data_IF_093544884026
#
_entry.id   IF_093544884026
#
_cell.length_a   1.000
_cell.length_b   1.000
_cell.length_c   1.000
_cell.angle_alpha   90.00
_cell.angle_beta   90.00
_cell.angle_gamma   90.00
#
_symmetry.space_group_name_H-M   'P 1'
#
loop_
_entity.id
_entity.type
_entity.pdbx_description
1 polymer ?
#
# COMPACT_ATOMS: atom_id res chain seq x y z
N UNK A 1 14.82 -20.74 -7.61
CA UNK A 1 16.32 -20.33 -6.08
C UNK A 1 17.33 -19.65 -6.31
N UNK A 2 18.37 -19.56 -7.50
CA UNK A 2 19.42 -18.77 -7.65
C UNK A 2 19.04 -17.24 -7.95
N UNK A 3 17.64 -16.91 -8.43
CA UNK A 3 16.87 -15.62 -8.67
C UNK A 3 16.80 -14.92 -7.63
N UNK A 4 16.07 -15.62 -6.12
CA UNK A 4 15.89 -15.36 -5.09
C UNK A 4 17.42 -14.79 -4.03
N UNK A 5 17.80 -15.82 -3.76
CA UNK A 5 19.10 -15.46 -3.68
C UNK A 5 20.14 -14.14 -3.34
N UNK A 6 20.07 -14.05 -5.60
CA UNK A 6 20.48 -12.60 -5.99
C UNK A 6 20.18 -11.76 -4.96
N UNK A 7 18.16 -11.70 -5.33
CA UNK A 7 17.50 -10.45 -4.68
C UNK A 7 17.91 -10.21 -2.96
N UNK A 8 18.01 -11.23 -2.63
CA UNK A 8 18.46 -11.16 -1.11
C UNK A 8 19.64 -10.13 -0.61
N UNK A 9 20.26 -11.18 -1.82
CA UNK A 9 22.40 -10.44 -1.18
C UNK A 9 21.89 -8.92 -1.82
N UNK A 10 20.85 -8.77 -2.66
CA UNK A 10 20.84 -7.03 -3.16
C UNK A 10 20.07 -6.03 -1.88
N UNK A 11 19.37 -6.89 -1.32
CA UNK A 11 18.45 -5.99 -0.51
C UNK A 11 18.66 -6.27 1.23
N UNK A 12 19.95 -6.98 1.44
CA UNK A 12 20.33 -7.34 2.39
C UNK A 12 20.84 -6.01 3.85
N UNK A 13 21.21 -5.26 2.78
CA UNK A 13 21.44 -3.85 3.66
C UNK A 13 20.64 -3.30 3.84
N UNK A 14 19.52 -2.88 3.32
CA UNK A 14 18.55 -2.74 3.00
C UNK A 14 17.66 -2.84 4.51
N UNK A 15 17.53 -3.79 4.61
CA UNK A 15 16.51 -4.80 5.76
C UNK A 15 17.60 -4.66 6.60
N UNK A 16 19.09 -4.69 6.57
CA UNK A 16 19.49 -4.55 8.25
C UNK A 16 19.47 -3.23 8.47
N UNK A 17 19.26 -2.49 7.69
CA UNK A 17 19.24 -0.69 8.20
C UNK A 17 17.79 -0.92 8.80
N UNK A 18 16.62 -1.75 7.88
CA UNK A 18 15.45 -1.42 8.45
C UNK A 18 15.01 -1.91 9.81
N UNK A 19 15.93 -3.01 10.34
CA UNK A 19 16.02 -3.68 11.31
C UNK A 19 16.41 -2.60 12.30
N UNK A 20 17.27 -2.39 12.33
CA UNK A 20 17.75 -1.15 13.18
C UNK A 20 17.36 0.07 13.62
N UNK A 21 16.55 0.51 12.38
CA UNK A 21 15.60 1.56 12.02
C UNK A 21 14.58 1.28 12.98
N UNK A 22 13.70 -0.02 13.20
CA UNK A 22 12.65 -0.53 13.61
C UNK A 22 12.80 -0.30 15.13
N UNK A 23 14.39 -1.12 15.82
CA UNK A 23 14.43 -1.19 16.73
C UNK A 23 15.16 0.16 17.87
N UNK A 24 15.49 1.37 16.44
CA UNK A 24 15.57 2.78 17.07
C UNK A 24 14.04 3.67 17.67
N UNK A 25 13.13 3.51 16.44
CA UNK A 25 11.85 3.81 16.49
C UNK A 25 10.74 3.22 17.53
N UNK A 26 11.01 1.92 18.16
CA UNK A 26 10.59 1.27 19.44
C UNK A 26 11.38 2.01 20.77
N UNK A 27 12.64 3.00 21.25
CA UNK A 27 12.93 3.14 21.78
C UNK A 27 12.60 4.61 21.89
N UNK A 28 11.89 5.33 21.32
CA UNK A 28 10.98 6.40 21.26
C UNK A 28 9.07 6.47 21.20
N UNK A 29 9.18 5.16 20.97
CA UNK A 29 7.50 5.20 20.98
C UNK A 29 6.63 5.77 19.56
N UNK A 30 7.83 5.41 18.44
CA UNK A 30 7.01 6.05 17.34
C UNK A 30 5.56 4.63 16.84
N UNK A 31 4.59 5.52 16.40
CA UNK A 31 3.54 4.31 15.81
C UNK A 31 3.88 3.38 14.86
N UNK A 32 3.63 2.06 14.85
CA UNK A 32 4.38 1.41 14.29
C UNK A 32 6.21 1.19 13.54
N UNK A 33 6.10 0.80 14.87
CA UNK A 33 7.92 1.69 15.23
C UNK A 33 8.84 0.34 13.79
N UNK A 34 8.24 -0.44 13.71
CA UNK A 34 8.95 -1.55 12.77
C UNK A 34 8.95 -0.99 11.06
N UNK A 35 7.71 -0.76 11.11
CA UNK A 35 7.25 0.12 9.60
C UNK A 35 7.83 1.41 9.46
N UNK A 36 7.99 2.39 10.60
CA UNK A 36 8.28 3.95 10.22
C UNK A 36 9.47 4.22 10.51
N UNK A 37 10.12 3.50 11.41
CA UNK A 37 11.58 2.95 11.63
C UNK A 37 12.71 2.71 10.76
N UNK A 38 11.79 1.61 10.19
CA UNK A 38 12.71 1.04 8.66
C UNK A 38 12.31 2.24 7.31
N UNK A 39 11.52 2.28 7.59
CA UNK A 39 11.01 3.39 6.36
C UNK A 39 12.18 4.83 6.72
N UNK A 40 11.99 5.23 7.65
CA UNK A 40 13.04 6.70 8.10
C UNK A 40 13.71 6.48 7.58
N UNK A 41 14.42 5.33 8.57
CA UNK A 41 16.59 4.80 8.80
C UNK A 41 17.11 4.95 6.91
N UNK A 42 16.03 3.87 6.42
CA UNK A 42 16.61 3.84 4.98
C UNK A 42 16.27 4.89 4.34
N UNK A 43 15.27 5.77 4.37
CA UNK A 43 14.91 7.15 3.62
C UNK A 43 15.90 7.99 3.54
N UNK A 44 16.61 8.34 4.78
CA UNK A 44 18.05 9.00 5.32
C UNK A 44 18.84 8.61 4.93
N UNK A 45 19.31 7.43 4.64
CA UNK A 45 20.19 6.77 3.95
C UNK A 45 20.48 6.66 2.29
N UNK A 46 19.13 6.62 1.81
CA UNK A 46 18.94 6.95 0.63
C UNK A 46 19.28 8.27 -0.14
N UNK A 47 19.70 9.03 0.58
CA UNK A 47 20.21 10.86 0.74
C UNK A 47 21.65 10.51 0.34
N UNK A 48 22.32 9.51 1.05
CA UNK A 48 23.72 9.66 1.49
C UNK A 48 24.37 8.69 -0.04
N UNK A 49 26.27 9.46 -0.04
CA UNK A 49 26.40 8.16 -1.33
C UNK A 49 26.13 6.96 -1.03
N UNK A 50 25.91 6.23 0.03
CA UNK A 50 25.46 5.25 0.39
C UNK A 50 24.56 4.54 -0.27
N UNK A 51 24.71 3.63 -1.62
CA UNK A 51 24.02 2.68 -2.47
C UNK A 51 23.16 1.75 -1.78
N UNK A 52 21.85 1.88 -1.41
CA UNK A 52 20.77 0.90 -0.80
C UNK A 52 19.85 0.73 -2.08
N UNK A 53 19.45 -0.65 -1.95
CA UNK A 53 18.40 -1.50 -3.21
C UNK A 53 17.60 -2.17 -2.16
N UNK A 54 16.50 -2.42 -2.89
CA UNK A 54 15.08 -3.15 -2.31
C UNK A 54 15.01 -4.21 -3.50
N UNK A 55 15.06 -5.15 -3.76
CA UNK A 55 14.50 -5.72 -5.03
C UNK A 55 12.94 -6.76 -4.57
N UNK A 56 11.93 -6.56 -5.20
CA UNK A 56 10.43 -6.66 -5.28
C UNK A 56 10.56 -8.06 -4.91
N UNK A 57 11.48 -8.92 -5.61
CA UNK A 57 11.25 -10.49 -5.36
C UNK A 57 11.05 -10.92 -4.28
N UNK A 58 11.84 -10.34 -3.03
CA UNK A 58 11.69 -10.86 -2.03
C UNK A 58 10.39 -10.58 -1.02
N UNK A 59 9.72 -9.81 -1.87
CA UNK A 59 7.92 -9.62 -1.41
C UNK A 59 7.14 -10.59 -1.36
N UNK A 60 7.25 -11.64 -2.16
CA UNK A 60 6.08 -12.68 -2.25
C UNK A 60 5.94 -13.27 -0.96
N UNK A 61 6.96 -13.73 -0.13
CA UNK A 61 6.40 -14.45 1.38
C UNK A 61 5.69 -13.01 2.29
N UNK A 62 6.58 -12.02 2.13
CA UNK A 62 5.64 -10.80 2.57
C UNK A 62 4.53 -10.55 3.00
N UNK A 63 4.20 -10.68 1.20
CA UNK A 63 2.44 -10.52 1.01
C UNK A 63 1.77 -11.76 1.12
N UNK A 64 1.92 -12.90 1.01
CA UNK A 64 1.31 -13.85 1.51
C UNK A 64 1.19 -14.18 3.01
N UNK A 65 2.44 -13.67 4.14
CA UNK A 65 1.92 -13.27 5.63
C UNK A 65 1.08 -12.28 5.50
N UNK A 66 0.82 -11.26 5.04
CA UNK A 66 0.12 -10.19 4.92
C UNK A 66 -1.24 -10.41 4.57
N UNK A 67 -1.47 -10.98 3.90
CA UNK A 67 -2.81 -11.97 3.26
C UNK A 67 -3.37 -12.84 3.93
N UNK A 68 -2.73 -13.66 4.61
CA UNK A 68 -3.07 -14.37 5.33
C UNK A 68 -3.76 -13.76 6.90
N UNK A 69 -3.31 -12.87 6.99
CA UNK A 69 -3.23 -12.16 8.88
C UNK A 69 -4.33 -11.23 7.95
N UNK A 70 -5.02 -10.69 6.98
CA UNK A 70 -5.78 -9.74 7.11
C UNK A 70 -7.06 -11.12 6.50
N UNK A 71 -7.13 -12.22 6.53
CA UNK A 71 -7.75 -13.04 6.20
C UNK A 71 -8.51 -13.07 7.78
N UNK A 72 -7.91 -13.26 8.93
CA UNK A 72 -8.11 -12.92 10.38
C UNK A 72 -9.85 -12.64 10.41
N UNK A 73 -9.67 -11.01 10.02
CA UNK A 73 -10.45 -10.60 9.93
C UNK A 73 -12.24 -11.02 9.39
N UNK A 74 -11.72 -11.94 8.38
CA UNK A 74 -12.69 -12.57 8.03
C UNK A 74 -14.10 -12.68 8.83
N UNK A 75 -15.32 -12.59 8.90
CA UNK A 75 -16.68 -13.08 9.47
C UNK A 75 -17.49 -13.36 8.10
N UNK A 76 -19.08 -13.89 8.22
CA UNK A 76 -19.59 -14.51 7.76
C UNK A 76 -20.29 -13.56 7.74
N UNK A 77 -21.12 -12.76 8.99
CA UNK A 77 -21.49 -11.21 8.63
C UNK A 77 -21.27 -10.54 7.83
N UNK A 78 -19.95 -10.65 7.79
CA UNK A 78 -19.46 -9.43 6.49
C UNK A 78 -20.39 -9.51 4.99
N UNK A 79 -20.34 -10.73 5.13
CA UNK A 79 -21.03 -11.09 3.79
C UNK A 79 -22.41 -10.18 3.27
N UNK A 80 -23.05 -10.28 4.48
CA UNK A 80 -24.64 -9.51 4.45
C UNK A 80 -24.16 -7.94 4.51
N UNK A 81 -23.23 -7.68 4.29
CA UNK A 81 -22.91 -6.12 4.38
C UNK A 81 -22.10 -5.54 2.86
N UNK A 82 -21.85 -6.52 1.81
CA UNK A 82 -21.19 -6.44 1.11
C UNK A 82 -21.97 -5.83 -0.16
N UNK A 83 -23.12 -5.94 -0.12
CA UNK A 83 -24.80 -4.90 -1.12
C UNK A 83 -24.48 -3.65 -0.17
N UNK A 84 -23.74 -2.92 0.85
CA UNK A 84 -23.87 -1.80 1.57
C UNK A 84 -22.66 -0.88 0.66
N UNK A 85 -21.63 -2.04 0.51
CA UNK A 85 -20.65 -0.75 -0.65
C UNK A 85 -20.58 -0.86 -1.66
N UNK A 86 -22.10 -0.90 -2.39
CA UNK A 86 -22.30 -1.01 -3.86
C UNK A 86 -21.85 0.99 -3.92
N UNK A 87 -22.48 1.46 -2.64
CA UNK A 87 -22.77 2.92 -2.59
C UNK A 87 -21.22 3.79 -2.42
N UNK A 88 -20.41 2.69 -1.23
CA UNK A 88 -18.98 3.00 -1.66
C UNK A 88 -18.20 2.97 -2.04
N UNK A 89 -18.59 2.09 -3.19
CA UNK A 89 -17.63 1.74 -4.30
C UNK A 89 -18.14 3.22 -5.42
N UNK A 90 -19.11 2.99 -5.30
CA UNK A 90 -19.12 4.31 -6.32
C UNK A 90 -18.80 6.12 -6.17
N UNK A 91 -18.63 6.18 -4.23
CA UNK A 91 -17.97 7.13 -3.78
C UNK A 91 -16.81 7.17 -3.97
N UNK A 92 -16.03 6.03 -4.51
CA UNK A 92 -14.73 5.20 -3.99
C UNK A 92 -13.73 6.32 -5.46
N UNK A 93 -14.45 5.50 -6.57
CA UNK A 93 -15.09 6.27 -7.72
C UNK A 93 -14.50 7.36 -8.37
N UNK A 94 -15.94 8.43 -7.66
CA UNK A 94 -16.29 9.74 -8.26
C UNK A 94 -15.21 10.17 -7.21
N UNK A 95 -14.62 9.31 -6.05
CA UNK A 95 -13.19 10.26 -5.43
C UNK A 95 -11.68 10.52 -6.33
N UNK A 96 -12.05 9.10 -6.64
CA UNK A 96 -10.50 9.22 -7.72
C UNK A 96 -10.88 9.57 -8.78
N UNK A 97 -12.17 10.06 -9.25
CA UNK A 97 -11.86 11.06 -10.54
C UNK A 97 -11.80 12.62 -9.71
N UNK A 98 -12.70 12.81 -9.20
CA UNK A 98 -12.20 14.13 -8.53
C UNK A 98 -10.70 14.29 -8.19
N UNK A 99 -10.02 13.60 -7.03
CA UNK A 99 -8.93 13.94 -6.89
C UNK A 99 -7.75 13.80 -7.61
N UNK A 100 -8.35 12.90 -8.77
CA UNK A 100 -7.29 13.17 -9.93
C UNK A 100 -7.25 14.39 -10.93
N UNK A 101 -8.55 14.84 -11.24
CA UNK A 101 -8.90 16.06 -11.68
C UNK A 101 -8.37 17.71 -11.27
N UNK A 102 -8.12 17.59 -9.81
CA UNK A 102 -8.21 18.64 -8.66
C UNK A 102 -5.91 18.87 -8.95
N UNK A 103 -5.80 17.59 -8.48
CA UNK A 103 -4.13 17.68 -8.71
C UNK A 103 -3.50 17.71 -9.98
N UNK A 104 -4.21 16.85 -10.90
CA UNK A 104 -3.81 17.52 -12.60
C UNK A 104 -3.92 18.83 -12.72
N UNK A 105 -5.01 19.46 -12.74
CA UNK A 105 -5.26 21.08 -12.79
C UNK A 105 -4.09 21.85 -11.80
N UNK A 106 -3.83 21.17 -10.17
CA UNK A 106 -2.46 21.70 -9.82
C UNK A 106 -1.58 21.73 -10.52
N UNK A 107 -0.57 20.64 -11.18
CA UNK A 107 0.83 20.28 -12.04
C UNK A 107 0.61 20.90 -12.88
N UNK A 108 -0.51 20.93 -13.87
CA UNK A 108 -1.09 22.00 -14.89
C UNK A 108 -0.79 23.71 -15.00
N UNK A 109 -1.43 23.99 -13.75
CA UNK A 109 -1.59 25.24 -13.55
C UNK A 109 -0.21 25.50 -12.63
N UNK A 110 0.02 25.30 -11.60
CA UNK A 110 1.14 25.42 -10.71
C UNK A 110 2.87 25.18 -11.29
N UNK A 111 2.53 23.62 -11.08
CA UNK A 111 3.83 23.68 -11.27
C UNK A 111 4.38 23.07 -13.11
N UNK A 112 3.70 23.84 -13.58
CA UNK A 112 3.02 23.90 -15.55
C UNK A 112 4.16 22.68 -16.05
N UNK A 113 3.32 21.29 -15.37
CA UNK A 113 3.51 20.09 -15.95
C UNK A 113 2.76 20.17 -17.60
N UNK A 114 3.71 19.38 -18.33
CA UNK A 114 2.63 18.96 -19.85
C UNK A 114 1.23 18.13 -19.10
N UNK A 115 0.58 18.43 -20.01
CA UNK A 115 -0.90 17.57 -19.65
C UNK A 115 -0.90 16.48 -19.52
N UNK A 116 -0.53 15.44 -20.47
CA UNK A 116 -0.10 14.42 -19.75
C UNK A 116 0.47 13.61 -18.61
N UNK A 117 1.47 14.32 -18.34
CA UNK A 117 2.32 14.23 -17.34
C UNK A 117 1.14 14.17 -16.36
N UNK A 118 1.27 15.82 -16.30
CA UNK A 118 0.09 15.76 -15.14
C UNK A 118 -1.23 15.26 -14.72
N UNK A 119 -1.53 14.25 -15.58
CA UNK A 119 -2.85 13.85 -15.40
C UNK A 119 -2.59 11.99 -15.05
N UNK A 120 -1.28 11.26 -15.37
CA UNK A 120 -0.40 10.27 -15.06
C UNK A 120 0.14 10.12 -13.68
N UNK A 121 0.48 11.41 -13.45
CA UNK A 121 1.14 11.62 -12.24
C UNK A 121 0.13 11.83 -10.72
N UNK A 122 -1.21 12.44 -11.34
CA UNK A 122 -2.33 12.42 -10.47
C UNK A 122 -2.74 11.26 -10.30
N UNK A 123 -3.03 10.60 -10.87
CA UNK A 123 -3.87 8.99 -10.26
C UNK A 123 -3.32 8.63 -9.10
N UNK A 124 -4.45 8.30 -8.31
CA UNK A 124 -3.79 7.41 -7.04
C UNK A 124 -3.94 5.77 -6.92
N UNK A 125 -2.76 5.71 -7.27
CA UNK A 125 -2.59 3.99 -7.39
C UNK A 125 -2.01 3.78 -9.10
N UNK A 126 -1.83 2.25 -8.69
CA UNK A 126 -1.25 1.45 -9.97
C UNK A 126 -0.07 1.64 -10.26
N UNK A 127 1.04 2.09 -9.19
CA UNK A 127 2.21 2.76 -9.93
C UNK A 127 3.10 2.09 -11.07
N UNK A 128 3.11 1.03 -10.83
CA UNK A 128 3.65 -0.01 -12.00
C UNK A 128 3.14 0.73 -13.28
N UNK A 129 2.11 0.62 -13.48
CA UNK A 129 1.15 0.93 -14.63
C UNK A 129 1.28 2.27 -14.87
N UNK A 130 1.68 3.40 -13.97
CA UNK A 130 1.58 4.68 -14.72
C UNK A 130 2.86 4.67 -15.18
N UNK A 131 3.69 4.11 -13.77
CA UNK A 131 5.39 4.39 -14.58
C UNK A 131 5.50 3.56 -15.90
N UNK A 132 5.06 2.29 -16.45
CA UNK A 132 5.26 1.84 -17.64
C UNK A 132 4.19 2.87 -18.98
N UNK A 133 3.63 3.31 -18.23
CA UNK A 133 2.56 4.17 -19.05
C UNK A 133 3.81 5.34 -19.71
N UNK A 134 4.28 6.09 -18.44
CA UNK A 134 5.57 7.31 -18.93
C UNK A 134 6.24 7.25 -19.53
N UNK A 135 7.03 5.73 -19.19
CA UNK A 135 7.83 5.37 -20.31
C UNK A 135 7.92 5.23 -22.07
N UNK A 136 6.61 4.51 -21.68
CA UNK A 136 6.01 4.54 -24.05
C UNK A 136 5.67 5.73 -24.44
N UNK A 137 5.12 6.84 -23.41
CA UNK A 137 4.99 7.84 -23.82
C UNK A 137 6.22 8.84 -24.31
N UNK A 138 7.31 8.80 -23.22
CA UNK A 138 8.30 9.50 -23.32
C UNK A 138 10.20 9.16 -23.21
N UNK A 139 10.83 9.59 -23.96
CA UNK A 139 12.15 9.04 -23.33
C UNK A 139 12.68 10.23 -22.61
N UNK A 140 12.11 11.27 -21.78
CA UNK A 140 12.33 12.54 -21.49
C UNK A 140 12.85 12.07 -19.97
N UNK A 141 13.78 12.06 -19.33
CA UNK A 141 14.23 11.94 -17.88
C UNK A 141 13.59 12.38 -17.15
N UNK A 142 13.52 14.09 -17.17
CA UNK A 142 12.79 14.74 -16.70
C UNK A 142 11.10 14.30 -16.46
N UNK A 143 10.66 14.69 -17.33
CA UNK A 143 9.06 14.32 -17.67
C UNK A 143 8.46 12.88 -16.85
N UNK A 144 9.30 11.81 -17.03
CA UNK A 144 9.59 10.31 -15.83
C UNK A 144 9.31 11.02 -14.25
N UNK A 145 10.24 11.45 -14.61
CA UNK A 145 10.73 12.15 -12.91
C UNK A 145 9.25 12.76 -12.49
N UNK A 146 8.78 13.66 -13.34
CA UNK A 146 7.87 14.27 -13.23
C UNK A 146 6.68 13.77 -12.52
N UNK A 147 6.68 12.43 -12.54
CA UNK A 147 4.98 11.07 -12.95
C UNK A 147 6.04 10.43 -11.67
N UNK A 148 7.18 9.77 -11.55
CA UNK A 148 7.86 8.59 -11.09
C UNK A 148 7.97 9.51 -9.56
N UNK A 149 8.36 10.36 -8.82
CA UNK A 149 8.55 11.24 -8.14
C UNK A 149 7.57 11.61 -7.19
N UNK A 150 6.81 12.33 -7.82
CA UNK A 150 5.56 12.69 -6.53
C UNK A 150 4.72 11.37 -6.21
N UNK A 151 4.32 10.63 -7.03
CA UNK A 151 3.76 8.96 -6.79
C UNK A 151 4.58 8.66 -5.38
N UNK A 152 5.81 8.46 -5.68
CA UNK A 152 6.71 7.85 -4.83
C UNK A 152 6.29 8.37 -3.22
N UNK A 153 6.26 9.86 -3.87
CA UNK A 153 6.37 10.59 -2.21
C UNK A 153 4.83 10.43 -1.69
N UNK A 154 3.88 10.40 -2.65
CA UNK A 154 2.90 10.65 -2.02
C UNK A 154 2.69 8.70 -0.89
N UNK A 155 3.49 7.72 -1.74
CA UNK A 155 3.03 6.43 -1.09
C UNK A 155 3.62 6.64 0.13
N UNK A 156 4.93 6.96 0.43
CA UNK A 156 6.32 7.73 1.39
C UNK A 156 5.26 8.64 2.90
N UNK A 157 4.67 9.53 2.28
CA UNK A 157 3.50 10.99 2.55
C UNK A 157 2.48 9.94 3.78
N UNK A 158 1.80 8.83 2.93
CA UNK A 158 0.52 8.82 3.50
C UNK A 158 1.10 7.58 4.49
N UNK A 159 2.21 6.48 4.21
CA UNK A 159 2.42 5.78 5.74
C UNK A 159 3.19 6.92 6.66
N UNK A 160 3.84 7.82 6.45
CA UNK A 160 4.44 8.40 7.44
C UNK A 160 3.56 9.10 8.71
N UNK A 161 2.20 10.12 7.08
CA UNK A 161 1.63 10.41 8.66
C UNK A 161 0.39 9.88 8.60
N UNK A 162 -0.36 9.30 8.49
CA UNK A 162 -1.73 8.29 8.54
C UNK A 162 -1.60 7.26 9.91
N UNK A 163 -0.74 7.04 10.48
CA UNK A 163 -0.41 6.53 11.51
C UNK A 163 -0.35 7.37 12.53
N UNK A 164 0.13 8.54 12.76
CA UNK A 164 0.15 9.76 13.63
C UNK A 164 -1.31 10.28 13.77
N UNK A 165 -2.01 10.19 12.67
CA UNK A 165 -4.16 10.75 12.26
C UNK A 165 -4.46 9.87 13.28
N UNK A 166 -4.06 8.22 13.23
CA UNK A 166 -4.72 6.78 14.14
C UNK A 166 -4.53 7.76 15.09
N UNK A 167 -3.13 7.10 15.85
CA UNK A 167 -2.71 7.76 17.25
C UNK A 167 -3.55 8.95 18.02
N UNK A 168 -3.64 9.95 17.43
CA UNK A 168 -4.45 11.00 17.82
C UNK A 168 -6.07 11.03 17.87
N UNK A 169 -6.62 9.82 17.45
CA UNK A 169 -7.62 9.86 17.27
C UNK A 169 -8.22 8.76 17.79
N UNK A 170 -7.71 7.67 17.91
CA UNK A 170 -7.88 6.18 18.66
C UNK A 170 -6.80 5.83 19.70
N UNK A 171 -5.99 6.78 19.96
CA UNK A 171 -5.00 6.05 21.44
C UNK A 171 -3.72 5.52 20.79
N UNK A 172 -2.44 5.09 21.48
CA UNK A 172 -1.62 4.29 21.18
C UNK A 172 -2.25 2.62 21.45
N UNK A 173 -2.36 2.44 20.23
CA UNK A 173 -2.99 0.59 20.81
C UNK A 173 -1.16 0.56 20.29
N UNK A 174 -0.90 -0.62 21.07
CA UNK A 174 0.12 -1.11 20.84
C UNK A 174 -0.71 -2.32 20.17
N UNK A 175 0.30 -3.29 18.97
CA UNK A 175 0.06 -3.84 18.76
C UNK A 175 -0.21 -5.87 19.29
N UNK A 176 -1.46 -5.48 19.62
CA UNK A 176 -1.46 -6.39 20.92
C UNK A 176 -2.22 -6.98 20.54
N UNK A 177 -1.98 -8.02 19.45
CA UNK A 177 -1.69 -9.60 19.33
C UNK A 177 -3.08 -9.92 18.88
N UNK A 178 -3.25 -10.28 17.26
CA UNK A 178 -4.00 -10.99 16.73
C UNK A 178 -4.39 -12.70 17.94
N UNK A 179 -4.96 -12.45 18.93
CA UNK A 179 -5.20 -13.87 20.22
C UNK A 179 -4.19 -14.08 20.79
N UNK A 180 -4.19 -14.33 21.90
CA UNK A 180 -3.09 -15.17 22.90
C UNK A 180 -2.88 -16.26 22.57
N UNK A 181 -1.70 -16.12 22.68
CA UNK A 181 -0.16 -17.39 21.79
C UNK A 181 -1.53 -18.47 22.15
N UNK A 182 -2.17 -18.91 21.54
CA UNK A 182 -2.81 -20.35 21.76
C UNK A 182 -1.58 -21.25 21.60
N UNK A 183 -0.93 -21.83 22.42
CA UNK A 183 -0.12 -23.02 22.67
C UNK A 183 0.65 -23.69 21.49
N UNK A 184 1.80 -22.75 20.70
CA UNK A 184 2.11 -23.49 19.19
C UNK A 184 2.66 -25.15 19.79
N UNK A 185 1.40 -25.89 18.88
CA UNK A 185 2.07 -27.26 18.68
C UNK A 185 2.18 -27.46 17.34
N UNK A 186 2.40 -28.72 17.04
CA UNK A 186 2.75 -28.76 15.82
C UNK A 186 1.86 -29.04 14.59
N UNK A 187 0.76 -28.98 15.22
CA UNK A 187 -0.54 -29.08 14.11
C UNK A 187 -0.56 -27.73 13.32
N UNK A 188 -0.53 -26.74 14.66
CA UNK A 188 -0.52 -25.29 14.49
C UNK A 188 0.54 -24.95 13.32
N UNK A 189 1.56 -25.01 13.26
CA UNK A 189 2.71 -24.83 12.26
C UNK A 189 2.49 -25.34 11.05
N UNK A 190 1.88 -26.55 10.98
CA UNK A 190 1.23 -27.62 9.59
C UNK A 190 -0.14 -26.67 8.42
N UNK A 191 -0.52 -26.41 10.15
CA UNK A 191 -1.87 -25.80 8.99
C UNK A 191 -1.25 -24.09 8.42
N UNK A 192 -0.61 -23.44 9.78
CA UNK A 192 0.04 -22.47 8.49
C UNK A 192 0.91 -22.90 7.03
N UNK A 193 1.74 -23.62 7.60
CA UNK A 193 2.27 -24.39 6.11
C UNK A 193 1.67 -24.70 5.29
N UNK A 194 0.33 -24.77 5.27
CA UNK A 194 -1.27 -25.58 4.53
C UNK A 194 -1.12 -24.29 3.97
N UNK A 195 -1.74 -23.45 4.70
CA UNK A 195 -2.25 -22.17 4.23
C UNK A 195 -1.26 -21.45 3.07
N UNK A 196 -0.23 -21.35 3.74
CA UNK A 196 1.17 -20.65 2.79
C UNK A 196 1.00 -21.39 1.50
N UNK A 197 1.16 -23.10 1.32
CA UNK A 197 1.34 -23.66 0.01
C UNK A 197 -0.02 -23.51 -0.90
N UNK A 198 -0.96 -23.52 -0.48
CA UNK A 198 -2.85 -23.29 -1.09
C UNK A 198 -2.40 -22.21 -1.47
N UNK A 199 -2.14 -20.65 -0.59
CA UNK A 199 -1.95 -19.48 -0.94
C UNK A 199 -1.08 -19.29 -2.45
N UNK A 200 -0.19 -19.37 -2.30
CA UNK A 200 1.52 -19.89 -3.38
C UNK A 200 0.55 -20.62 -5.09
N UNK A 201 -0.40 -21.51 -4.88
CA UNK A 201 -1.09 -22.59 -5.58
C UNK A 201 -2.32 -21.36 -6.41
N UNK A 202 -2.95 -20.54 -5.39
CA UNK A 202 -3.67 -19.48 -5.65
C UNK A 202 -3.29 -18.42 -6.61
N UNK A 203 -1.67 -18.12 -5.90
CA UNK A 203 -1.27 -16.51 -6.72
C UNK A 203 -0.85 -17.10 -8.02
N UNK A 204 -0.59 -18.62 -8.16
CA UNK A 204 -0.15 -18.60 -10.02
C UNK A 204 -1.15 -18.63 -10.70
N UNK A 205 -2.41 -18.89 -10.04
CA UNK A 205 -3.69 -19.02 -10.50
C UNK A 205 -4.34 -18.10 -11.21
N UNK A 206 -3.96 -16.30 -10.16
CA UNK A 206 -4.35 -15.34 -10.61
C UNK A 206 -3.17 -14.48 -11.34
N UNK A 207 -2.47 -14.64 -11.14
CA UNK A 207 -1.17 -14.06 -11.80
C UNK A 207 -1.43 -14.28 -13.05
N UNK A 208 -2.08 -15.68 -13.61
CA UNK A 208 -2.75 -16.27 -14.96
C UNK A 208 -3.32 -15.36 -15.75
N UNK A 209 -4.15 -15.02 -14.68
CA UNK A 209 -5.07 -13.79 -15.25
C UNK A 209 -4.85 -12.27 -15.10
N UNK A 210 -3.17 -11.69 -15.12
CA UNK A 210 -2.67 -10.85 -14.39
C UNK A 210 -3.13 -9.91 -13.46
N UNK A 211 -3.96 -10.52 -12.58
CA UNK A 211 -4.49 -9.93 -10.97
C UNK A 211 -3.01 -9.16 -10.58
N UNK A 212 -3.38 -7.71 -10.60
CA UNK A 212 -2.68 -7.51 -9.44
C UNK A 212 -2.65 -7.35 -8.28
N UNK A 213 -1.27 -7.45 -7.60
CA UNK A 213 -1.12 -7.87 -6.23
C UNK A 213 -2.02 -9.40 -5.50
N UNK A 214 -1.46 -10.08 -6.56
CA UNK A 214 -1.81 -11.49 -6.58
C UNK A 214 -1.11 -12.55 -5.35
N UNK A 215 -0.51 -12.54 -5.05
CA UNK A 215 0.02 -12.89 -3.76
C UNK A 215 -0.96 -12.62 -2.58
N UNK A 216 -1.36 -11.69 -2.48
CA UNK A 216 -2.01 -11.06 -1.28
C UNK A 216 -3.28 -11.24 -1.63
N UNK A 217 -4.00 -11.03 -2.64
CA UNK A 217 -5.70 -11.34 -2.79
C UNK A 217 -5.41 -13.17 -2.51
N UNK A 218 -4.73 -14.50 -3.12
CA UNK A 218 -4.70 -15.01 -3.22
C UNK A 218 -4.89 -15.81 -1.74
N UNK A 219 -3.92 -15.27 -1.41
CA UNK A 219 -3.96 -15.50 0.57
C UNK A 219 -4.95 -15.14 1.36
N UNK A 220 -5.27 -13.90 0.97
CA UNK A 220 -6.51 -13.52 1.59
C UNK A 220 -7.33 -13.95 1.39
N UNK A 221 -8.17 -14.41 0.24
CA UNK A 221 -9.13 -15.46 -0.46
C UNK A 221 -9.17 -16.73 0.05
N UNK A 222 -8.06 -17.40 0.21
CA UNK A 222 -7.60 -18.71 0.51
C UNK A 222 -7.69 -18.98 2.34
N UNK A 223 -7.13 -17.95 3.08
CA UNK A 223 -6.64 -18.06 4.46
C UNK A 223 -8.89 -17.35 5.03
N UNK A 224 -9.05 -16.37 3.72
CA UNK A 224 -10.22 -16.21 4.52
C UNK A 224 -11.75 -17.13 4.22
N UNK A 225 -11.64 -18.36 3.20
CA UNK A 225 -12.26 -19.41 2.93
C UNK A 225 -12.24 -20.25 4.28
N UNK A 226 -11.08 -20.51 4.76
CA UNK A 226 -10.69 -21.61 5.89
C UNK A 226 -11.21 -20.95 7.37
N UNK A 227 -10.34 -19.80 7.41
CA UNK A 227 -11.34 -18.90 8.60
C UNK A 227 -12.63 -18.90 9.17
N UNK A 228 -13.27 -18.51 7.66
CA UNK A 228 -14.42 -18.72 7.78
C UNK A 228 -16.01 -19.78 8.08
N UNK A 229 -15.25 -21.00 7.47
CA UNK A 229 -15.71 -21.74 8.03
C UNK A 229 -15.11 -22.69 9.10
N UNK A 230 -14.57 -22.03 9.66
CA UNK A 230 -14.14 -22.58 11.17
C UNK A 230 -13.05 -23.91 11.11
N UNK A 231 -12.12 -24.05 10.18
CA UNK A 231 -11.74 -25.10 9.75
C UNK A 231 -9.86 -24.85 10.09
N UNK A 232 -9.49 -23.73 10.62
CA UNK A 232 -8.22 -23.94 10.99
C UNK A 232 -8.55 -22.24 11.78
N UNK A 233 -8.14 -22.11 13.11
CA UNK A 233 -7.32 -21.08 13.87
C UNK A 233 -6.43 -20.63 13.84
N UNK A 234 -5.39 -21.29 13.40
CA UNK A 234 -3.84 -20.78 13.47
C UNK A 234 -3.62 -19.38 12.32
N UNK A 235 -2.80 -18.64 13.42
CA UNK A 235 -2.56 -17.28 13.27
C UNK A 235 -0.86 -17.17 12.89
N UNK A 236 -0.73 -16.17 12.46
CA UNK A 236 0.56 -15.99 12.14
C UNK A 236 0.97 -15.52 13.45
N UNK A 237 2.53 -15.61 14.49
CA UNK A 237 2.97 -14.88 15.40
C UNK A 237 3.52 -13.58 15.13
N UNK A 238 3.44 -12.89 16.12
CA UNK A 238 3.77 -11.26 15.68
C UNK A 238 4.74 -11.04 15.38
N UNK A 239 5.95 -11.64 15.82
CA UNK A 239 6.94 -11.43 15.15
C UNK A 239 7.16 -11.49 13.51
N UNK A 240 6.18 -12.39 12.76
CA UNK A 240 6.46 -12.11 11.42
C UNK A 240 5.35 -11.24 10.78
N UNK A 241 4.74 -10.64 11.54
CA UNK A 241 4.27 -9.12 11.70
C UNK A 241 4.99 -7.78 11.08
N UNK A 242 5.89 -7.73 12.03
CA UNK A 242 7.06 -7.28 12.24
C UNK A 242 7.80 -7.89 11.47
N UNK A 243 8.67 -8.55 10.79
CA UNK A 243 9.05 -8.67 9.68
C UNK A 243 8.75 -8.36 8.72
N UNK A 244 7.37 -8.44 8.59
CA UNK A 244 6.90 -7.78 7.35
C UNK A 244 6.60 -6.62 7.15
N UNK A 245 6.47 -5.76 8.33
CA UNK A 245 6.78 -4.60 8.46
C UNK A 245 7.54 -3.86 8.10
N UNK A 246 9.00 -4.72 8.63
CA UNK A 246 10.62 -4.25 8.30
C UNK A 246 10.66 -4.02 6.76
N UNK A 247 10.37 -5.18 6.17
CA UNK A 247 10.16 -5.31 4.59
C UNK A 247 9.75 -4.28 3.62
N UNK A 248 8.57 -3.93 4.31
CA UNK A 248 8.01 -3.05 3.88
C UNK A 248 8.15 -1.42 4.26
N UNK A 249 8.31 -0.97 5.09
CA UNK A 249 9.23 0.05 5.44
C UNK A 249 10.45 -0.02 4.94
N UNK A 250 11.23 -0.97 4.87
CA UNK A 250 12.87 -0.75 3.71
C UNK A 250 12.45 -0.67 2.43
N UNK A 251 11.71 -1.36 1.82
CA UNK A 251 11.87 -1.25 0.34
C UNK A 251 10.96 0.53 0.28
N UNK A 252 9.78 0.88 1.21
CA UNK A 252 9.36 2.36 0.55
C UNK A 252 10.67 3.26 1.02
N UNK A 253 11.19 3.34 1.98
CA UNK A 253 12.29 3.76 2.19
C UNK A 253 13.85 3.90 0.97
N UNK A 254 13.66 3.25 0.50
CA UNK A 254 14.59 3.04 -0.75
C UNK A 254 14.07 3.64 -2.34
N UNK A 255 12.87 4.25 -2.53
CA UNK A 255 12.08 4.30 -3.32
C UNK A 255 12.75 5.29 -4.16
N UNK A 256 13.36 6.15 -3.40
CA UNK A 256 14.10 7.54 -3.97
C UNK A 256 15.05 7.43 -3.83
N UNK A 257 16.15 6.44 -3.50
CA UNK A 257 17.87 6.48 -3.80
C UNK A 257 17.52 5.99 -5.26
N UNK A 258 19.03 6.90 -4.92
CA UNK A 258 20.29 7.06 -6.71
C UNK A 258 19.14 8.20 -7.32
N UNK A 259 18.23 9.21 -7.30
CA UNK A 259 17.97 9.92 -8.13
C UNK A 259 18.54 11.10 -7.74
N UNK A 260 18.55 12.23 -8.66
CA UNK A 260 19.85 13.37 -8.54
C UNK A 260 18.68 14.31 -7.19
N UNK A 261 19.60 14.86 -6.44
CA UNK A 261 19.02 15.58 -5.21
C UNK A 261 17.82 16.62 -5.62
N UNK A 262 18.58 17.54 -6.28
CA UNK A 262 17.37 18.82 -6.81
C UNK A 262 16.21 18.36 -7.13
N UNK A 263 16.53 17.39 -8.14
CA UNK A 263 15.01 17.10 -8.87
C UNK A 263 13.95 16.44 -7.62
N UNK A 264 14.77 15.34 -6.90
CA UNK A 264 14.26 14.30 -5.61
C UNK A 264 13.07 15.81 -4.98
N UNK A 265 14.34 17.10 -4.44
CA UNK A 265 13.19 17.93 -3.21
C UNK A 265 12.52 18.19 -3.76
N UNK A 266 12.54 19.12 -5.27
CA UNK A 266 11.04 19.93 -5.85
C UNK A 266 10.25 18.76 -6.04
N UNK A 267 10.51 17.99 -7.11
CA UNK A 267 8.96 16.73 -7.40
C UNK A 267 8.46 16.20 -5.99
N UNK A 268 9.36 16.10 -4.73
CA UNK A 268 8.78 15.11 -3.81
C UNK A 268 8.06 16.33 -2.74
N UNK A 269 8.51 17.89 -2.70
CA UNK A 269 7.04 18.87 -2.25
C UNK A 269 6.04 18.78 -3.25
N UNK A 270 5.99 19.03 -4.08
CA UNK A 270 4.72 18.87 -4.99
C UNK A 270 3.79 17.64 -4.65
N UNK A 271 4.69 16.34 -4.31
CA UNK A 271 4.29 15.17 -4.31
C UNK A 271 3.64 14.98 -2.61
N UNK A 272 4.39 15.62 -2.00
CA UNK A 272 3.43 15.85 -0.36
C UNK A 272 2.41 16.62 -0.33
N UNK A 273 2.57 17.95 -1.28
CA UNK A 273 1.20 18.37 -1.62
C UNK A 273 0.13 18.12 -2.20
N UNK A 274 0.19 17.22 -3.41
CA UNK A 274 -0.56 16.37 -3.99
C UNK A 274 -0.75 15.51 -2.88
N UNK A 275 -0.34 14.54 -1.80
CA UNK A 275 -0.65 13.94 -1.03
C UNK A 275 -1.87 14.45 0.07
N UNK A 276 -1.50 15.45 0.59
CA UNK A 276 -2.17 16.46 1.42
C UNK A 276 -4.05 16.73 0.73
N UNK A 277 -3.50 17.22 -0.73
CA UNK A 277 -4.88 17.62 -1.65
C UNK A 277 -5.50 15.73 -1.28
N UNK A 278 -5.22 14.75 -1.63
CA UNK A 278 -5.79 13.80 -2.32
C UNK A 278 -6.64 13.60 -0.49
N UNK A 279 -5.58 13.21 0.53
CA UNK A 279 -6.01 13.21 1.86
C UNK A 279 -7.17 14.02 2.44
N UNK A 280 -7.41 15.08 1.99
CA UNK A 280 -8.26 16.03 1.82
C UNK A 280 -9.84 15.79 1.67
N UNK A 281 -9.20 15.67 0.30
CA UNK A 281 -10.92 15.02 -0.61
C UNK A 281 -11.13 13.83 0.26
N UNK A 282 -9.85 12.56 0.83
CA UNK A 282 -10.70 11.54 0.70
C UNK A 282 -11.49 11.92 2.31
N UNK A 283 -10.72 12.82 3.20
CA UNK A 283 -11.77 13.05 4.37
C UNK A 283 -13.23 14.02 3.76
N UNK A 284 -13.14 14.71 2.98
CA UNK A 284 -14.50 15.12 2.85
C UNK A 284 -15.59 13.64 2.46
N UNK A 285 -14.94 12.70 1.71
CA UNK A 285 -15.58 11.61 0.44
C UNK A 285 -15.98 10.70 2.11
N UNK A 286 -15.24 10.66 2.80
CA UNK A 286 -15.64 9.78 4.17
C UNK A 286 -16.54 10.29 5.00
N UNK A 287 -16.30 11.55 5.16
CA UNK A 287 -17.35 12.17 5.83
C UNK A 287 -18.28 11.91 5.53
N UNK A 288 -18.94 12.50 4.32
CA UNK A 288 -19.89 12.33 3.33
C UNK A 288 -20.68 11.04 3.91
N UNK A 289 -19.96 9.36 3.44
CA UNK A 289 -20.48 8.70 3.86
C UNK A 289 -20.59 7.93 5.25
N UNK A 290 -19.67 8.60 5.96
CA UNK A 290 -20.66 8.94 7.74
C UNK A 290 -22.04 9.24 7.89
N UNK A 291 -22.28 10.87 7.10
CA UNK A 291 -23.48 11.55 7.76
C UNK A 291 -24.51 10.23 7.01
N UNK A 292 -24.05 10.03 5.74
CA UNK A 292 -25.52 10.32 4.90
C UNK A 292 -25.88 8.32 4.62
N UNK A 293 -24.90 7.64 4.95
CA UNK A 293 -24.95 6.42 5.18
C UNK A 293 -24.58 5.27 6.12
N UNK A 294 -23.85 6.28 7.16
CA UNK A 294 -23.95 5.72 8.53
C UNK A 294 -22.33 5.09 8.80
N UNK A 295 -21.22 4.94 7.61
CA UNK A 295 -20.20 4.36 7.76
C UNK A 295 -19.26 4.87 8.39
N UNK A 296 -18.08 4.06 9.29
CA UNK A 296 -17.33 4.31 10.16
C UNK A 296 -16.33 5.37 9.08
N UNK A 297 -15.86 6.25 10.32
CA UNK A 297 -15.17 7.30 9.51
C UNK A 297 -13.83 6.73 8.37
N UNK A 298 -13.00 6.14 10.01
CA UNK A 298 -11.80 5.95 9.51
C UNK A 298 -11.60 4.76 8.75
N UNK A 299 -12.57 3.89 8.76
CA UNK A 299 -12.84 2.88 7.48
C UNK A 299 -13.05 3.45 6.59
N UNK A 300 -13.80 4.37 6.48
CA UNK A 300 -14.05 4.96 4.66
C UNK A 300 -12.57 6.10 4.38
N UNK A 301 -11.88 6.68 5.92
CA UNK A 301 -10.84 7.93 5.07
C UNK A 301 -9.73 7.11 4.54
N UNK A 302 -9.87 5.94 5.42
CA UNK A 302 -7.98 4.80 5.14
C UNK A 302 -8.74 4.29 3.88
N UNK A 303 -9.84 3.53 3.44
CA UNK A 303 -10.09 2.90 2.48
C UNK A 303 -9.68 4.13 1.01
N UNK A 304 -10.30 5.31 1.31
CA UNK A 304 -10.44 6.50 0.17
C UNK A 304 -8.68 6.62 0.03
N UNK A 305 -8.05 6.79 0.95
CA UNK A 305 -6.48 7.53 1.40
C UNK A 305 -5.75 7.05 0.11
N UNK A 306 -5.15 7.72 -0.20
CA UNK A 306 -4.28 7.73 -2.09
C UNK A 306 -2.79 7.10 -1.15
N UNK A 307 -3.02 5.70 -0.35
CA UNK A 307 -1.76 5.17 -0.35
C UNK A 307 -1.46 3.60 -1.35
N UNK A 308 0.00 3.28 -0.68
CA UNK A 308 -0.48 1.74 -1.62
C UNK A 308 -1.04 0.90 -1.02
N UNK A 309 -1.59 -0.20 -1.87
CA UNK A 309 -2.71 -1.00 -1.20
C UNK A 309 -1.80 -1.48 0.11
N UNK A 310 -0.49 -2.67 0.25
CA UNK A 310 0.33 -3.24 0.79
C UNK A 310 -0.21 -2.40 2.10
N UNK A 311 0.71 -1.46 2.03
CA UNK A 311 1.08 -0.16 3.58
C UNK A 311 -0.40 0.40 3.71
N UNK A 312 -1.40 0.86 2.72
CA UNK A 312 -2.20 0.60 3.78
C UNK A 312 -3.46 -0.14 4.88
N UNK A 313 -3.13 -1.18 4.20
CA UNK A 313 -4.23 -2.56 4.52
C UNK A 313 -3.26 -2.77 5.59
N UNK A 314 -1.62 -2.31 6.03
CA UNK A 314 -1.13 -3.15 6.74
C UNK A 314 -1.73 -2.10 8.35
N UNK A 315 -1.40 -1.10 7.72
CA UNK A 315 -1.86 0.32 9.05
C UNK A 315 -3.58 -0.39 9.00
N UNK A 316 -4.22 -0.79 8.36
CA UNK A 316 -5.87 -1.20 9.05
C UNK A 316 -6.18 -2.33 9.98
N UNK A 317 -5.11 -3.33 9.64
CA UNK A 317 -4.83 -4.02 10.54
C UNK A 317 -4.06 -3.66 12.25
N UNK A 318 -3.32 -2.80 12.01
CA UNK A 318 -2.46 -2.34 12.98
C UNK A 318 -3.50 -1.61 13.80
N UNK A 319 -4.69 -0.55 13.20
CA UNK A 319 -5.48 0.08 14.14
C UNK A 319 -6.92 -0.63 14.29
N UNK A 320 -6.71 -1.83 13.78
CA UNK A 320 -7.89 -2.65 14.48
C UNK A 320 -9.46 -2.01 13.27
N UNK A 321 -9.09 -1.11 11.93
CA UNK A 321 -10.04 -0.88 11.15
C UNK A 321 -10.64 -1.58 9.84
N UNK A 322 -11.23 -2.02 10.10
CA UNK A 322 -12.32 -2.87 9.10
C UNK A 322 -11.55 -3.08 7.99
N UNK A 323 -10.05 -4.33 8.02
CA UNK A 323 -9.51 -4.62 6.91
C UNK A 323 -9.88 -5.00 5.70
N UNK A 324 -10.82 -5.42 5.66
CA UNK A 324 -11.71 -6.26 4.26
C UNK A 324 -12.16 -5.28 3.93
N UNK A 325 -12.96 -4.24 4.26
CA UNK A 325 -13.38 -2.88 3.24
C UNK A 325 -12.30 -2.03 3.03
N UNK A 326 -11.15 -1.69 3.69
CA UNK A 326 -10.05 -0.89 3.34
C UNK A 326 -9.80 -1.84 2.23
N UNK A 327 -9.45 -3.08 2.13
CA UNK A 327 -8.77 -3.79 1.02
C UNK A 327 -9.85 -3.54 -0.12
N UNK A 328 -10.91 -3.93 -0.19
CA UNK A 328 -11.99 -3.99 -1.32
C UNK A 328 -11.85 -2.75 -1.87
N UNK A 329 -11.69 -1.39 -1.08
CA UNK A 329 -12.09 -0.33 -1.82
C UNK A 329 -10.75 -0.08 -2.32
N UNK A 330 -9.54 -0.40 -1.81
CA UNK A 330 -8.07 -0.29 -2.59
C UNK A 330 -7.90 -1.28 -3.61
N UNK A 331 -8.64 -2.54 -4.00
CA UNK A 331 -8.21 -3.42 -4.98
C UNK A 331 -9.57 -2.81 -6.18
N UNK A 332 -10.16 -2.12 -5.74
CA UNK A 332 -11.42 -1.30 -6.75
C UNK A 332 -10.86 -0.23 -7.14
N UNK A 333 -9.92 0.81 -6.58
CA UNK A 333 -9.77 1.80 -7.32
C UNK A 333 -8.66 1.42 -8.04
N UNK A 334 -7.46 0.54 -7.66
CA UNK A 334 -6.62 0.22 -8.41
C UNK A 334 -6.90 -0.75 -9.87
N UNK A 335 -8.07 -1.33 -10.16
CA UNK A 335 -8.60 -1.79 -11.04
C UNK A 335 -8.70 -0.98 -12.00
N UNK A 336 -9.99 0.06 -11.02
CA UNK A 336 -10.24 1.39 -12.17
C UNK A 336 -9.70 1.85 -12.86
N UNK A 337 -8.71 2.35 -12.46
CA UNK A 337 -7.26 3.06 -12.81
C UNK A 337 -6.30 1.90 -13.93
N UNK A 338 -6.29 0.71 -13.61
CA UNK A 338 -5.90 0.07 -14.85
C UNK A 338 -6.87 -0.31 -15.66
N UNK A 339 -7.83 -0.20 -15.76
CA UNK A 339 -9.06 -0.33 -16.53
C UNK A 339 -9.23 1.32 -17.36
N UNK A 340 -9.00 2.39 -17.00
CA UNK A 340 -8.81 3.74 -17.22
C UNK A 340 -7.48 4.15 -18.00
N UNK A 341 -6.05 3.44 -17.72
CA UNK A 341 -5.32 4.00 -18.21
C UNK A 341 -5.23 4.03 -19.86
N UNK A 342 -5.43 3.38 -20.70
CA UNK A 342 -5.42 2.97 -22.22
C UNK A 342 -6.50 3.97 -22.96
N UNK A 343 -7.55 4.07 -22.44
CA UNK A 343 -8.58 5.40 -22.47
C UNK A 343 -7.88 6.59 -22.30
N UNK A 344 -7.52 6.56 -20.78
CA UNK A 344 -6.25 8.10 -21.10
C UNK A 344 -5.69 8.78 -21.77
N UNK A 345 -4.57 7.53 -21.81
CA UNK A 345 -3.66 7.14 -22.64
C UNK A 345 -4.30 7.90 -24.83
N UNK A 346 -5.60 6.97 -24.81
CA UNK A 346 -5.56 7.15 -26.35
C UNK A 346 -6.44 9.03 -26.37
N UNK A 347 -6.74 9.55 -25.38
CA UNK A 347 -7.50 10.44 -25.19
C UNK A 347 -6.44 11.66 -25.67
N UNK A 348 -5.35 11.47 -24.36
CA UNK A 348 -4.26 12.18 -24.68
C UNK A 348 -2.67 12.51 -26.00
N UNK A 349 -2.97 11.03 -26.60
CA UNK A 349 -2.66 10.91 -28.02
C UNK A 349 -3.15 11.55 -29.14
N UNK A 350 -4.74 11.51 -28.98
CA UNK A 350 -5.15 12.61 -29.76
C UNK A 350 -5.26 13.79 -29.64
N UNK A 351 -4.48 14.91 -29.00
CA UNK A 351 -4.52 16.15 -28.63
C UNK A 351 -3.03 16.57 -28.71
N UNK A 352 -2.01 15.85 -29.51
CA UNK A 352 -1.02 15.92 -29.83
C UNK A 352 -0.86 15.86 -31.00
#
# INVERSE_FOLDING_TARGET
MKNYYLAMKRSYKSILIGILGGYLATLINLPLPWLLGALLLNLVVSFTSYKITFDKKIFLPVLLIIGIILAGSFNISLLYKIHLWIYSSIAMIICTIVGTAVVAFYFVKICKFKKYVSTLAALPGAFVVISTAISDITNNKKERGQVVIPQATRVLFVVLFLPFIFVTQIGYQEIDSFGNIATYNLRYFLEIIFLIIVSLIGTKVLEKFRIPSAPILAAMIVAGFFYTLELTTARFPDIFINVALVFLGSAIGCRLSGLAPKEILFFSFHGAIMSAILLGIAAIFAYILKIYLGFDFMAAFLSFAPGGLHEVVVISVAYDIDPLFVTYHHFLRVFFIIFSVPFILKFLRKKK
#
